data_IF_804004065890
#
_entry.id   IF_804004065890
#
_cell.length_a   1.000
_cell.length_b   1.000
_cell.length_c   1.000
_cell.angle_alpha   90.00
_cell.angle_beta   90.00
_cell.angle_gamma   90.00
#
_symmetry.space_group_name_H-M   'P 1'
#
loop_
_entity.id
_entity.type
_entity.pdbx_description
1 polymer ?
#
# COMPACT_ATOMS: atom_id res chain seq x y z
N UNK A 1 7.33 52.90 8.96
CA UNK A 1 7.06 51.95 9.49
C UNK A 1 6.90 50.58 9.48
N UNK A 2 7.84 49.69 9.35
CA UNK A 2 8.44 48.73 8.66
C UNK A 2 9.51 47.92 9.62
N UNK A 3 9.27 47.96 10.79
CA UNK A 3 10.60 47.50 11.59
C UNK A 3 10.03 46.76 12.83
N UNK A 4 8.91 45.29 12.63
CA UNK A 4 8.45 44.42 13.93
C UNK A 4 8.17 43.27 13.15
N UNK A 5 8.99 42.50 11.89
CA UNK A 5 8.30 41.04 11.20
C UNK A 5 9.31 39.89 11.68
N UNK A 6 10.40 40.64 11.85
CA UNK A 6 11.52 39.53 11.97
C UNK A 6 11.68 38.43 12.90
N UNK A 7 11.79 38.86 14.33
CA UNK A 7 11.69 38.31 15.79
C UNK A 7 11.03 36.79 15.75
N UNK A 8 9.60 36.36 14.67
CA UNK A 8 9.35 35.24 15.19
C UNK A 8 9.24 34.33 14.59
N UNK A 9 10.17 34.09 13.75
CA UNK A 9 10.81 32.75 12.77
C UNK A 9 11.76 31.84 14.23
N UNK A 10 11.20 31.52 15.47
CA UNK A 10 12.06 31.15 16.72
C UNK A 10 12.43 29.84 15.78
N UNK A 11 13.76 29.19 15.88
CA UNK A 11 14.36 28.37 15.21
C UNK A 11 13.35 26.93 16.17
N UNK A 12 12.71 25.79 15.20
CA UNK A 12 11.92 24.41 15.81
C UNK A 12 12.54 24.20 16.93
N UNK A 13 12.53 23.72 18.28
CA UNK A 13 13.54 23.16 19.12
C UNK A 13 13.37 21.84 18.03
N UNK A 14 14.31 21.62 18.26
CA UNK A 14 14.54 20.20 17.64
C UNK A 14 14.50 18.83 18.92
N UNK A 15 14.46 19.22 20.12
CA UNK A 15 13.66 17.84 20.90
C UNK A 15 12.30 18.13 20.69
N UNK A 16 11.16 19.18 20.53
CA UNK A 16 10.02 18.71 20.18
C UNK A 16 9.68 17.76 18.89
N UNK A 17 10.51 17.89 17.51
CA UNK A 17 10.53 17.47 16.52
C UNK A 17 10.65 15.80 16.96
N UNK A 18 11.97 15.88 17.60
CA UNK A 18 12.37 14.30 18.07
C UNK A 18 11.38 13.92 18.85
N UNK A 19 10.34 14.43 20.05
CA UNK A 19 9.34 14.07 20.60
C UNK A 19 8.20 13.90 19.54
N UNK A 20 8.11 14.57 18.88
CA UNK A 20 6.87 14.14 18.03
C UNK A 20 7.27 13.11 17.14
N UNK A 21 8.90 12.75 16.19
CA UNK A 21 8.88 11.42 15.75
C UNK A 21 8.55 10.34 16.30
N UNK A 22 9.41 10.55 17.73
CA UNK A 22 9.41 8.97 18.67
C UNK A 22 8.01 8.72 19.17
N UNK A 23 6.96 10.11 19.06
CA UNK A 23 5.69 9.81 19.33
C UNK A 23 4.87 9.15 18.08
N UNK A 24 5.45 9.34 16.96
CA UNK A 24 4.56 8.65 15.79
C UNK A 24 5.42 7.45 14.95
N UNK A 25 6.47 7.01 15.60
CA UNK A 25 7.20 5.56 15.72
C UNK A 25 6.30 4.19 16.02
N UNK A 26 6.14 3.34 15.27
CA UNK A 26 4.94 1.96 16.08
C UNK A 26 5.91 1.90 17.03
N UNK A 27 5.44 1.06 18.45
CA UNK A 27 5.97 0.37 19.29
C UNK A 27 7.01 -0.45 19.22
N UNK A 28 6.78 -1.46 17.88
CA UNK A 28 8.32 -1.79 17.50
C UNK A 28 9.30 -1.37 17.44
N UNK A 29 8.86 -0.12 16.41
CA UNK A 29 10.01 0.60 16.61
C UNK A 29 10.84 1.28 17.39
N UNK A 30 10.00 1.77 17.84
CA UNK A 30 10.62 2.79 19.22
C UNK A 30 11.57 1.53 20.30
N UNK A 31 11.31 0.55 20.33
CA UNK A 31 11.80 -0.68 20.91
C UNK A 31 13.34 -1.30 20.22
N UNK A 32 13.14 -1.01 18.88
CA UNK A 32 14.46 -1.46 18.07
C UNK A 32 15.11 -0.25 18.23
N UNK A 33 14.43 0.79 17.98
CA UNK A 33 15.41 2.10 18.14
C UNK A 33 16.39 2.47 19.54
N UNK A 34 15.12 2.38 20.83
CA UNK A 34 15.88 2.25 21.50
C UNK A 34 17.13 1.53 21.72
N UNK A 35 17.26 0.29 21.30
CA UNK A 35 18.79 -0.92 21.96
C UNK A 35 19.88 -0.09 21.20
N UNK A 36 19.74 0.74 20.65
CA UNK A 36 20.57 1.55 19.47
C UNK A 36 20.94 3.28 20.01
N UNK A 37 20.05 3.27 21.40
CA UNK A 37 20.49 4.32 22.20
C UNK A 37 20.48 4.15 23.50
N UNK A 38 21.25 5.07 24.39
CA UNK A 38 21.75 4.89 25.37
C UNK A 38 20.27 5.31 26.26
N UNK A 39 20.16 4.95 27.78
CA UNK A 39 19.47 4.85 28.64
C UNK A 39 19.05 6.57 28.88
N UNK A 40 19.68 7.42 29.05
CA UNK A 40 19.84 9.00 28.86
C UNK A 40 19.21 9.35 27.32
N UNK A 41 19.64 9.23 26.64
CA UNK A 41 19.17 9.77 24.70
C UNK A 41 17.75 8.83 24.98
N UNK A 42 17.29 7.54 25.48
CA UNK A 42 15.85 6.78 25.52
C UNK A 42 14.91 7.78 26.31
N UNK A 43 15.50 7.94 27.68
CA UNK A 43 14.71 8.66 28.47
C UNK A 43 14.19 10.49 28.11
N UNK A 44 15.37 10.73 27.38
CA UNK A 44 15.28 12.41 26.46
C UNK A 44 14.35 11.96 25.45
N UNK A 45 13.87 10.66 24.96
CA UNK A 45 13.17 11.17 23.71
C UNK A 45 12.14 11.13 24.28
N UNK A 46 11.54 10.43 25.34
CA UNK A 46 10.43 10.22 26.44
C UNK A 46 10.00 11.42 26.79
N UNK A 47 10.81 12.23 27.59
CA UNK A 47 10.51 13.40 27.81
C UNK A 47 10.33 14.32 26.60
N UNK A 48 10.93 14.60 25.93
CA UNK A 48 10.44 14.90 24.48
C UNK A 48 9.19 14.87 24.03
N UNK A 49 8.73 13.60 23.59
CA UNK A 49 7.19 13.27 23.47
C UNK A 49 6.08 13.61 24.62
N UNK A 50 6.68 13.57 25.93
CA UNK A 50 5.99 14.01 27.05
C UNK A 50 5.69 15.63 26.84
N UNK A 51 6.88 15.90 26.77
CA UNK A 51 6.73 18.01 26.55
C UNK A 51 6.26 18.51 24.82
N UNK A 52 6.17 17.49 23.93
CA UNK A 52 5.48 18.20 22.91
C UNK A 52 3.97 17.62 22.89
N UNK A 53 3.89 16.65 23.86
CA UNK A 53 2.07 16.36 24.67
C UNK A 53 1.78 17.12 24.80
N UNK A 54 1.89 18.25 25.68
CA UNK A 54 2.13 19.44 26.52
C UNK A 54 1.61 20.57 26.58
N UNK A 55 2.17 20.90 25.06
CA UNK A 55 2.27 21.64 24.10
C UNK A 55 0.79 22.03 24.13
N UNK A 56 1.31 23.84 23.71
CA UNK A 56 -0.50 24.48 23.17
C UNK A 56 -0.70 24.23 21.41
N UNK A 57 -2.17 23.48 21.37
CA UNK A 57 -2.14 23.00 20.02
C UNK A 57 -1.84 23.76 18.45
N UNK A 58 -1.69 25.87 18.94
CA UNK A 58 -1.11 25.93 17.61
C UNK A 58 0.46 25.97 17.60
N UNK A 59 1.23 25.66 18.68
CA UNK A 59 2.48 25.18 18.84
C UNK A 59 2.78 23.60 18.02
N UNK A 60 2.14 22.75 18.71
CA UNK A 60 2.15 21.54 17.70
C UNK A 60 1.57 21.30 16.26
N UNK A 61 0.33 22.18 15.95
CA UNK A 61 -0.01 22.28 14.70
C UNK A 61 1.25 22.90 13.81
N UNK A 62 2.81 24.31 14.57
CA UNK A 62 3.40 24.81 13.66
C UNK A 62 4.72 23.41 13.33
N UNK A 63 4.86 22.87 14.52
CA UNK A 63 5.46 21.66 14.59
C UNK A 63 5.32 20.55 13.33
N UNK A 64 3.98 20.36 13.26
CA UNK A 64 3.81 19.52 12.24
C UNK A 64 4.05 19.46 11.12
N UNK A 65 3.37 21.03 11.08
CA UNK A 65 3.45 21.70 9.43
C UNK A 65 5.35 21.79 9.07
N UNK A 66 6.45 22.00 10.21
CA UNK A 66 7.46 21.62 9.73
C UNK A 66 8.06 20.43 9.59
N UNK A 67 7.78 19.70 10.57
CA UNK A 67 7.95 18.36 10.61
C UNK A 67 7.96 18.14 9.11
N UNK A 68 6.31 18.53 8.41
CA UNK A 68 5.83 17.93 7.27
C UNK A 68 6.99 19.01 6.08
N UNK A 69 7.43 19.93 6.17
CA UNK A 69 7.96 20.94 4.87
C UNK A 69 9.44 20.10 5.12
N UNK A 70 10.00 19.84 6.32
CA UNK A 70 11.21 19.27 6.01
C UNK A 70 11.12 17.82 5.43
N UNK A 71 9.92 17.15 5.15
CA UNK A 71 9.57 15.24 4.77
C UNK A 71 8.95 15.51 3.59
N UNK A 72 8.57 17.11 3.22
CA UNK A 72 7.40 17.35 1.82
C UNK A 72 8.63 17.55 0.96
N UNK A 73 9.77 18.02 1.04
CA UNK A 73 10.93 18.15 0.07
C UNK A 73 11.27 17.08 -1.33
N UNK A 74 10.38 15.74 -0.74
CA UNK A 74 10.42 14.26 -1.78
C UNK A 74 9.18 14.79 -3.11
N UNK A 75 8.81 16.29 -3.11
CA UNK A 75 7.62 16.39 -3.53
C UNK A 75 7.65 16.60 -5.48
N UNK A 76 8.84 16.06 -6.43
CA UNK A 76 9.27 16.17 -7.50
C UNK A 76 8.60 15.10 -7.90
N UNK A 77 7.87 14.08 -7.16
CA UNK A 77 6.89 13.20 -8.20
C UNK A 77 6.24 13.44 -8.84
N UNK A 78 5.73 14.52 -8.50
CA UNK A 78 4.14 15.19 -9.02
C UNK A 78 3.84 15.12 -10.77
N UNK A 79 5.37 15.30 -11.76
CA UNK A 79 4.95 15.01 -13.06
C UNK A 79 4.95 13.64 -13.36
N UNK A 80 5.69 12.51 -12.81
CA UNK A 80 5.51 11.11 -13.22
C UNK A 80 4.18 10.70 -12.88
N UNK A 81 3.49 11.08 -11.46
CA UNK A 81 2.21 10.86 -11.07
C UNK A 81 1.17 11.34 -12.17
N UNK A 82 1.11 12.33 -13.08
CA UNK A 82 0.23 12.44 -13.96
C UNK A 82 0.57 12.45 -15.58
N UNK A 83 2.03 12.23 -15.40
CA UNK A 83 2.11 11.14 -16.62
C UNK A 83 1.91 9.82 -16.81
N UNK A 84 1.78 9.15 -15.68
CA UNK A 84 1.72 7.98 -15.93
C UNK A 84 -0.47 7.51 -15.91
N UNK A 85 -0.82 8.80 -15.30
CA UNK A 85 -2.53 8.51 -15.10
C UNK A 85 -2.81 8.80 -16.44
N UNK A 86 -2.09 10.18 -17.32
CA UNK A 86 -2.54 10.66 -18.54
C UNK A 86 -2.26 9.66 -19.91
N UNK A 87 -1.15 8.95 -19.82
CA UNK A 87 -0.74 7.73 -20.42
C UNK A 87 -2.00 6.37 -20.38
N UNK A 88 -2.27 6.39 -18.93
CA UNK A 88 -3.22 5.41 -19.01
C UNK A 88 -4.39 5.15 -19.29
N UNK A 89 -5.14 6.58 -19.18
CA UNK A 89 -6.36 7.00 -19.62
C UNK A 89 -6.22 7.58 -21.38
N UNK A 90 -4.88 7.63 -22.18
CA UNK A 90 -5.05 7.05 -23.41
C UNK A 90 -4.79 5.96 -23.81
N UNK A 91 -4.27 4.94 -23.49
CA UNK A 91 -4.31 3.63 -23.87
C UNK A 91 -5.80 3.06 -23.32
N UNK A 92 -6.25 3.51 -22.11
CA UNK A 92 -8.31 2.74 -21.92
C UNK A 92 -8.89 3.58 -22.94
N UNK A 93 -8.75 4.92 -23.32
CA UNK A 93 -9.44 5.59 -24.63
C UNK A 93 -9.11 4.83 -26.05
N UNK A 94 -7.62 4.53 -26.30
CA UNK A 94 -7.32 4.02 -27.40
C UNK A 94 -7.87 2.59 -27.79
N UNK A 95 -7.76 1.45 -26.70
CA UNK A 95 -8.22 0.23 -27.12
C UNK A 95 -9.57 0.07 -27.13
N UNK A 96 -10.46 1.48 -26.27
CA UNK A 96 -11.36 1.40 -26.44
C UNK A 96 -12.50 1.43 -27.54
N UNK A 97 -11.89 2.64 -28.30
CA UNK A 97 -12.22 2.34 -29.52
C UNK A 97 -11.97 1.44 -30.83
N UNK A 98 -10.60 0.90 -30.48
CA UNK A 98 -10.24 -0.26 -31.50
C UNK A 98 -11.00 -1.58 -31.11
N UNK A 99 -11.41 -1.57 -29.89
CA UNK A 99 -12.57 -2.89 -29.70
C UNK A 99 -14.22 -2.36 -29.29
N UNK A 100 -14.63 -1.57 -30.00
CA UNK A 100 -16.37 -1.60 -30.33
C UNK A 100 -16.96 -2.89 -29.86
N UNK A 101 -16.45 -3.92 -29.68
CA UNK A 101 -17.20 -5.12 -30.10
C UNK A 101 -17.11 -5.62 -28.46
N UNK A 102 -16.03 -5.28 -27.86
CA UNK A 102 -16.48 -5.23 -26.28
C UNK A 102 -17.69 -4.74 -25.63
N UNK A 103 -18.28 -5.51 -24.62
CA UNK A 103 -19.34 -5.12 -23.42
C UNK A 103 -18.07 -4.42 -22.52
N UNK A 104 -19.15 -3.33 -22.07
CA UNK A 104 -18.48 -2.18 -21.31
C UNK A 104 -17.89 -3.28 -19.59
N UNK A 105 -19.04 -4.06 -19.69
CA UNK A 105 -17.95 -5.02 -18.43
C UNK A 105 -17.08 -5.88 -18.19
N UNK A 106 -16.41 -6.58 -19.63
CA UNK A 106 -15.61 -6.96 -20.57
C UNK A 106 -14.61 -6.00 -20.66
N UNK A 107 -14.50 -4.87 -20.58
CA UNK A 107 -13.69 -3.42 -20.55
C UNK A 107 -13.84 -3.32 -19.42
N UNK A 108 -13.99 -3.03 -18.44
CA UNK A 108 -13.45 -2.95 -16.99
C UNK A 108 -12.72 -3.93 -16.26
N UNK A 109 -13.01 -5.26 -16.71
CA UNK A 109 -12.47 -6.30 -16.13
C UNK A 109 -11.10 -6.40 -16.71
N UNK A 110 -10.86 -6.07 -18.46
CA UNK A 110 -9.83 -6.38 -18.57
C UNK A 110 -8.50 -4.72 -18.76
N UNK A 111 -9.08 -3.63 -18.66
CA UNK A 111 -8.72 -2.49 -17.58
C UNK A 111 -8.34 -1.99 -16.24
N UNK A 112 -9.46 -2.98 -15.49
CA UNK A 112 -9.39 -2.75 -13.97
C UNK A 112 -7.94 -2.72 -13.46
N UNK A 113 -7.31 -3.94 -14.22
CA UNK A 113 -5.67 -4.41 -13.47
C UNK A 113 -4.90 -2.89 -14.16
N UNK A 114 -5.24 -2.08 -14.78
CA UNK A 114 -4.15 -1.12 -15.51
C UNK A 114 -4.51 0.18 -14.60
N UNK A 115 -5.79 -0.06 -14.23
CA UNK A 115 -5.88 1.42 -13.83
C UNK A 115 -5.61 1.58 -12.18
N UNK A 116 -5.45 0.31 -11.90
CA UNK A 116 -5.07 0.00 -10.28
C UNK A 116 -3.14 0.07 -10.20
N UNK A 117 -2.73 -0.60 -11.18
CA UNK A 117 -1.34 -0.64 -11.59
C UNK A 117 -0.81 0.91 -11.74
N UNK A 118 -1.72 1.89 -12.55
CA UNK A 118 -1.41 3.38 -12.34
C UNK A 118 -1.94 4.09 -11.15
N UNK A 119 -2.76 4.04 -10.20
CA UNK A 119 -3.11 4.56 -8.62
C UNK A 119 -2.00 3.74 -7.89
N UNK A 120 -1.67 3.24 -7.87
CA UNK A 120 -0.71 2.09 -7.61
C UNK A 120 0.54 3.06 -6.67
N UNK A 121 1.18 3.93 -7.14
CA UNK A 121 2.00 4.79 -7.28
C UNK A 121 1.57 5.85 -6.58
N UNK A 122 0.47 6.21 -6.63
CA UNK A 122 -0.31 7.47 -5.99
C UNK A 122 -0.72 6.88 -4.25
N UNK A 123 -1.44 5.72 -4.42
CA UNK A 123 -1.52 5.17 -3.03
C UNK A 123 -0.46 4.90 -2.37
N UNK A 124 1.10 4.88 -2.60
CA UNK A 124 2.40 4.72 -1.75
C UNK A 124 2.39 6.59 -1.19
N UNK A 125 2.17 7.11 -2.18
CA UNK A 125 2.01 8.92 -1.82
C UNK A 125 1.16 9.47 -0.57
N UNK A 126 0.28 8.40 -0.23
CA UNK A 126 -0.80 8.60 0.69
C UNK A 126 -0.46 8.52 1.92
N UNK A 127 1.34 7.65 2.18
CA UNK A 127 1.65 7.22 3.29
C UNK A 127 2.74 8.36 3.85
N UNK A 128 2.60 9.02 4.98
CA UNK A 128 4.23 9.60 5.29
C UNK A 128 5.59 9.05 5.09
N UNK A 129 6.25 8.78 5.03
CA UNK A 129 7.43 8.39 4.09
C UNK A 129 7.89 7.21 5.23
N UNK A 130 7.78 7.91 6.32
CA UNK A 130 8.15 7.05 7.87
C UNK A 130 7.22 5.64 7.49
N UNK A 131 6.16 5.53 7.44
CA UNK A 131 4.88 4.58 7.38
C UNK A 131 5.72 3.92 5.63
N UNK A 132 5.81 4.87 4.30
CA UNK A 132 6.69 4.13 3.98
C UNK A 132 7.37 3.25 3.57
N UNK A 133 8.68 3.45 4.59
CA UNK A 133 9.71 2.72 4.91
C UNK A 133 9.32 1.78 5.62
N UNK A 134 8.49 1.48 7.07
CA UNK A 134 7.95 0.27 7.11
C UNK A 134 7.06 -0.25 6.57
N UNK A 135 5.95 -0.02 6.07
CA UNK A 135 4.98 -0.76 4.86
C UNK A 135 6.20 -1.10 3.66
N UNK A 136 7.00 -0.69 3.15
CA UNK A 136 7.62 -0.81 1.96
C UNK A 136 8.77 -1.31 2.09
N UNK A 137 9.95 -1.73 3.78
CA UNK A 137 10.40 -2.13 4.05
C UNK A 137 10.99 -3.33 3.63
N UNK A 138 12.13 -3.75 3.24
CA UNK A 138 12.56 -5.09 3.05
C UNK A 138 13.21 -5.83 4.64
N UNK A 139 12.67 -6.46 5.12
CA UNK A 139 13.82 -7.05 6.12
C UNK A 139 14.00 -8.58 5.66
N UNK A 140 14.97 -9.22 5.35
CA UNK A 140 15.28 -10.79 5.53
C UNK A 140 15.38 -11.30 6.07
N UNK A 141 14.07 -11.43 6.61
CA UNK A 141 14.22 -12.55 7.47
C UNK A 141 13.61 -14.35 7.08
N UNK A 142 14.28 -15.39 7.33
CA UNK A 142 14.14 -16.82 6.63
C UNK A 142 12.57 -16.99 6.86
N UNK A 143 11.68 -16.21 8.19
CA UNK A 143 10.43 -17.19 8.63
C UNK A 143 9.59 -16.33 7.22
N UNK A 144 10.11 -15.51 7.14
CA UNK A 144 9.28 -14.12 6.38
C UNK A 144 9.31 -14.58 4.72
N UNK A 145 10.69 -14.85 4.19
CA UNK A 145 10.77 -15.97 2.89
C UNK A 145 9.92 -17.20 2.81
N UNK A 146 10.26 -17.89 3.84
CA UNK A 146 9.08 -19.02 4.12
C UNK A 146 7.80 -18.72 3.66
N UNK A 147 7.18 -18.19 4.91
CA UNK A 147 6.37 -17.99 4.87
C UNK A 147 5.41 -17.32 3.71
N UNK A 148 6.19 -16.48 3.31
CA UNK A 148 6.05 -16.14 1.58
C UNK A 148 5.59 -16.56 0.90
N UNK A 149 6.59 -17.70 0.42
CA UNK A 149 6.66 -19.11 -0.22
C UNK A 149 5.68 -19.75 0.00
N UNK A 150 5.10 -20.44 1.29
CA UNK A 150 3.79 -20.58 1.46
C UNK A 150 2.30 -20.12 0.92
N UNK A 151 2.31 -19.19 1.73
CA UNK A 151 1.30 -18.15 0.85
C UNK A 151 0.85 -18.09 -0.58
N UNK A 152 2.30 -17.68 -1.68
CA UNK A 152 2.36 -17.47 -2.99
C UNK A 152 1.52 -19.19 -3.74
N UNK A 153 2.38 -20.12 -2.96
CA UNK A 153 1.72 -22.09 -3.15
C UNK A 153 0.47 -21.40 -3.52
N UNK A 154 -0.28 -21.19 -1.94
CA UNK A 154 -1.48 -21.29 -1.60
C UNK A 154 -2.56 -20.44 -2.99
N UNK A 155 -1.64 -19.34 -2.96
CA UNK A 155 -2.66 -18.35 -3.94
C UNK A 155 -2.25 -18.68 -4.97
N UNK A 156 -1.51 -19.22 -5.45
CA UNK A 156 -1.16 -19.98 -7.22
C UNK A 156 -2.45 -20.98 -7.31
N UNK A 157 -2.83 -21.86 -6.22
CA UNK A 157 -3.70 -22.77 -6.32
C UNK A 157 -5.28 -22.33 -6.53
N UNK A 158 -5.26 -21.50 -5.70
CA UNK A 158 -6.95 -20.96 -5.10
C UNK A 158 -7.17 -19.86 -6.76
N UNK A 159 -6.10 -19.48 -7.07
CA UNK A 159 -5.90 -18.63 -8.75
C UNK A 159 -6.34 -19.49 -9.63
N UNK A 160 -5.96 -20.51 -9.69
CA UNK A 160 -6.17 -21.86 -10.69
C UNK A 160 -7.04 -22.13 -10.48
N UNK A 161 -7.92 -22.62 -9.57
CA UNK A 161 -9.52 -22.44 -8.95
C UNK A 161 -10.36 -21.54 -9.43
N UNK A 162 -9.89 -20.11 -9.41
CA UNK A 162 -10.54 -18.85 -9.77
C UNK A 162 -10.60 -19.12 -11.48
N UNK A 163 -9.74 -19.41 -12.01
CA UNK A 163 -9.72 -19.04 -13.38
C UNK A 163 -10.00 -20.59 -14.04
N UNK A 164 -10.07 -21.65 -13.59
CA UNK A 164 -10.60 -23.10 -14.40
C UNK A 164 -12.54 -22.65 -13.81
N UNK A 165 -12.45 -22.29 -13.12
CA UNK A 165 -14.37 -21.87 -12.30
C UNK A 165 -14.80 -20.55 -13.45
N UNK A 166 -13.76 -19.47 -13.71
CA UNK A 166 -14.38 -18.47 -14.40
C UNK A 166 -14.16 -18.20 -15.58
N UNK A 167 -13.10 -19.47 -16.48
CA UNK A 167 -13.12 -19.11 -17.81
C UNK A 167 -13.21 -20.32 -18.49
N UNK A 168 -14.24 -20.50 -19.50
CA UNK A 168 -14.16 -21.67 -20.26
C UNK A 168 -13.97 -20.81 -21.85
N UNK A 169 -13.01 -20.86 -21.94
CA UNK A 169 -12.68 -19.45 -22.74
C UNK A 169 -11.27 -19.55 -23.20
N UNK A 170 -10.71 -19.97 -24.27
CA UNK A 170 -9.06 -19.69 -24.89
C UNK A 170 -8.95 -18.27 -24.71
N UNK A 171 -8.32 -17.38 -23.94
CA UNK A 171 -7.02 -16.63 -24.14
C UNK A 171 -6.22 -16.54 -25.59
N UNK A 172 -7.17 -17.12 -26.80
CA UNK A 172 -6.07 -17.03 -27.89
C UNK A 172 -6.91 -15.60 -28.69
N UNK A 173 -5.21 -15.29 -29.09
CA UNK A 173 -5.46 -14.20 -30.31
C UNK A 173 -4.91 -12.73 -30.10
N UNK A 174 -4.29 -12.23 -28.53
CA UNK A 174 -4.24 -11.31 -27.75
C UNK A 174 -2.91 -10.38 -28.92
N UNK A 175 -3.44 -8.96 -29.09
CA UNK A 175 -2.44 -8.57 -29.63
C UNK A 175 -1.54 -7.41 -28.37
N UNK A 176 -0.45 -7.33 -28.69
CA UNK A 176 1.10 -6.66 -28.20
C UNK A 176 0.56 -5.65 -26.58
N UNK A 177 -0.41 -4.91 -27.04
CA UNK A 177 -1.13 -3.90 -26.54
C UNK A 177 -2.08 -4.85 -25.08
N UNK A 178 -2.61 -5.55 -25.10
CA UNK A 178 -2.92 -6.11 -24.27
C UNK A 178 -2.78 -6.91 -23.03
N UNK A 179 -1.52 -7.74 -23.98
CA UNK A 179 -0.07 -7.93 -23.11
C UNK A 179 0.63 -7.46 -21.87
N UNK A 180 0.95 -6.21 -22.65
CA UNK A 180 1.60 -4.98 -21.59
C UNK A 180 0.57 -4.64 -20.30
N UNK A 181 -0.95 -4.89 -20.84
CA UNK A 181 -1.73 -4.38 -19.90
C UNK A 181 -1.96 -5.15 -19.07
N UNK A 182 -2.10 -6.67 -19.35
CA UNK A 182 -2.45 -7.76 -18.49
C UNK A 182 -1.28 -7.73 -17.77
N UNK A 183 -0.06 -8.13 -18.53
CA UNK A 183 0.87 -8.16 -17.12
C UNK A 183 1.38 -6.79 -16.75
N UNK A 184 1.05 -5.81 -16.34
CA UNK A 184 1.53 -4.60 -15.46
C UNK A 184 -0.01 -4.47 -15.13
N UNK A 185 -1.25 -5.16 -15.33
CA UNK A 185 -2.29 -5.68 -14.03
C UNK A 185 -1.89 -6.62 -13.07
N UNK A 186 -0.95 -7.96 -13.45
CA UNK A 186 -0.28 -8.83 -12.70
C UNK A 186 0.81 -8.41 -11.73
N UNK A 187 1.46 -7.65 -12.46
CA UNK A 187 2.70 -7.00 -11.51
C UNK A 187 2.10 -5.94 -10.30
N UNK A 188 1.61 -4.95 -10.91
CA UNK A 188 1.39 -3.56 -10.19
C UNK A 188 -0.25 -3.32 -9.76
N UNK A 189 -1.61 -4.01 -10.12
CA UNK A 189 -2.05 -3.88 -9.50
C UNK A 189 -1.91 -4.25 -8.17
N UNK A 190 -1.98 -5.35 -7.56
CA UNK A 190 -1.44 -5.63 -6.20
C UNK A 190 -0.62 -4.83 -5.23
N UNK A 191 0.11 -3.68 -5.86
CA UNK A 191 0.21 -2.97 -5.06
C UNK A 191 -0.45 -2.09 -4.50
N UNK A 192 -1.66 -1.64 -5.57
CA UNK A 192 -2.11 -0.45 -4.83
C UNK A 192 -3.35 -1.94 -3.83
N UNK A 193 -3.65 -2.71 -4.42
CA UNK A 193 -4.21 -3.49 -3.75
C UNK A 193 -4.14 -3.90 -2.20
N UNK A 194 -2.84 -4.26 -1.97
CA UNK A 194 -2.33 -4.27 -0.99
C UNK A 194 -2.17 -3.15 0.18
N UNK A 195 -1.88 -1.89 -0.60
CA UNK A 195 -1.97 -0.89 0.60
C UNK A 195 -2.97 -0.48 0.89
N UNK A 196 -4.70 -0.66 0.27
CA UNK A 196 -5.89 -0.24 0.45
C UNK A 196 -6.40 -1.57 1.19
N UNK A 197 -6.19 -2.89 0.88
CA UNK A 197 -7.13 -4.30 1.89
C UNK A 197 -6.13 -4.36 3.04
N UNK A 198 -4.59 -3.99 2.92
CA UNK A 198 -3.73 -4.57 3.90
C UNK A 198 -3.31 -3.73 4.58
N UNK A 199 -3.48 -1.75 4.49
CA UNK A 199 -2.87 -0.86 5.27
C UNK A 199 -4.39 0.05 5.23
N UNK A 200 -4.75 0.57 4.36
CA UNK A 200 -5.68 1.77 4.64
C UNK A 200 -7.17 1.46 4.75
N UNK A 201 -7.80 0.44 4.65
CA UNK A 201 -9.67 -0.37 4.92
C UNK A 201 -9.07 -0.76 6.48
N UNK A 202 -7.98 -1.99 6.88
CA UNK A 202 -7.87 -2.58 8.04
C UNK A 202 -7.78 -1.26 9.19
N UNK A 203 -6.99 -0.46 8.84
CA UNK A 203 -6.90 0.73 9.80
C UNK A 203 -7.73 1.62 10.48
N UNK A 204 -8.97 1.58 9.26
CA UNK A 204 -10.54 2.39 9.99
C UNK A 204 -10.91 1.38 11.15
N UNK A 205 -10.84 -0.08 11.45
CA UNK A 205 -11.25 -1.02 11.97
C UNK A 205 -10.38 -1.27 13.33
N UNK A 206 -9.96 -0.60 14.01
CA UNK A 206 -9.19 -0.86 15.20
C UNK A 206 -7.13 -0.32 15.06
N UNK A 207 -6.39 -0.77 15.82
CA UNK A 207 -5.07 -0.60 16.25
C UNK A 207 -4.14 -1.83 15.36
N UNK A 208 -3.11 -1.83 14.82
CA UNK A 208 -2.38 -2.67 13.83
C UNK A 208 -1.92 -3.63 15.26
N UNK A 209 -1.81 -4.72 14.80
CA UNK A 209 -2.00 -5.71 13.16
C UNK A 209 -3.52 -5.40 12.60
N UNK A 210 -4.43 -4.59 13.17
CA UNK A 210 -5.69 -4.64 12.45
C UNK A 210 -6.40 -5.78 12.37
N UNK A 211 -6.48 -6.75 13.06
CA UNK A 211 -7.25 -8.21 13.37
C UNK A 211 -8.55 -8.30 12.75
N UNK A 212 -9.75 -7.51 13.45
CA UNK A 212 -10.89 -7.35 12.63
C UNK A 212 -11.15 -6.89 10.89
N UNK A 213 -10.28 -5.85 11.52
CA UNK A 213 -9.87 -4.68 10.11
C UNK A 213 -9.77 -5.53 8.84
N UNK A 214 -8.59 -6.57 9.06
CA UNK A 214 -8.27 -7.17 8.44
C UNK A 214 -9.48 -8.28 7.75
N UNK A 215 -9.99 -9.00 8.54
CA UNK A 215 -10.85 -10.21 8.06
C UNK A 215 -12.35 -9.43 7.47
N UNK A 216 -12.70 -8.03 7.89
CA UNK A 216 -13.37 -6.84 6.72
C UNK A 216 -12.98 -6.81 5.64
N UNK A 217 -11.49 -6.06 5.57
CA UNK A 217 -10.91 -6.15 4.20
C UNK A 217 -11.03 -6.86 3.57
N UNK A 218 -10.77 -8.05 4.20
CA UNK A 218 -11.15 -9.46 2.81
C UNK A 218 -11.74 -9.94 2.52
N UNK A 219 -13.26 -9.68 3.34
CA UNK A 219 -14.62 -9.77 2.62
C UNK A 219 -14.94 -8.39 1.52
N UNK A 220 -14.76 -7.37 1.82
CA UNK A 220 -14.45 -6.20 0.73
C UNK A 220 -13.96 -6.50 -0.80
N UNK A 221 -12.46 -7.26 -0.38
CA UNK A 221 -11.61 -7.27 -1.10
C UNK A 221 -12.40 -8.89 -2.56
N UNK A 222 -12.88 -9.70 -1.64
CA UNK A 222 -13.90 -10.75 -2.39
C UNK A 222 -15.25 -10.22 -3.00
N UNK A 223 -15.61 -9.35 -2.55
CA UNK A 223 -16.99 -8.53 -2.74
C UNK A 223 -16.50 -7.74 -4.35
N UNK A 224 -15.35 -7.06 -4.26
CA UNK A 224 -14.85 -6.10 -5.39
C UNK A 224 -14.06 -6.63 -6.17
N UNK A 225 -14.30 -8.08 -6.55
CA UNK A 225 -13.40 -9.13 -7.71
C UNK A 225 -14.99 -9.79 -8.03
N UNK A 226 -16.03 -9.51 -7.80
CA UNK A 226 -17.78 -9.79 -8.47
C UNK A 226 -18.16 -10.92 -8.75
N UNK A 227 -17.95 -11.76 -7.56
CA UNK A 227 -17.68 -12.98 -7.78
C UNK A 227 -19.42 -13.31 -8.37
N UNK A 228 -19.31 -14.57 -9.16
CA UNK A 228 -20.62 -14.93 -9.88
C UNK A 228 -21.43 -16.17 -9.15
N UNK A 229 -20.63 -16.47 -7.78
CA UNK A 229 -21.43 -17.52 -6.80
C UNK A 229 -20.64 -17.50 -5.62
N UNK A 230 -21.08 -18.22 -4.33
CA UNK A 230 -20.41 -18.21 -3.27
C UNK A 230 -19.77 -18.65 -3.03
N UNK A 231 -19.25 -19.93 -4.28
CA UNK A 231 -17.82 -20.59 -3.78
C UNK A 231 -16.97 -19.85 -4.38
N UNK A 232 -17.01 -19.29 -5.55
CA UNK A 232 -16.03 -18.09 -6.18
C UNK A 232 -15.66 -16.77 -4.95
N UNK A 233 -16.71 -16.54 -4.62
CA UNK A 233 -16.51 -15.85 -3.18
C UNK A 233 -16.02 -16.15 -2.30
N UNK A 234 -15.68 -17.29 -2.06
CA UNK A 234 -15.19 -18.14 -1.09
C UNK A 234 -13.32 -18.01 -1.13
N UNK A 235 -13.47 -18.25 -2.55
CA UNK A 235 -11.95 -18.79 -2.73
C UNK A 235 -11.36 -17.42 -3.27
N UNK A 236 -11.92 -15.69 -3.24
CA UNK A 236 -10.94 -14.85 -3.05
C UNK A 236 -11.08 -14.96 -1.93
N UNK A 237 -12.30 -14.48 -1.03
CA UNK A 237 -12.17 -14.33 0.64
C UNK A 237 -11.03 -15.06 1.14
N UNK A 238 -10.45 -16.35 1.23
CA UNK A 238 -9.39 -17.08 1.48
C UNK A 238 -7.90 -16.63 0.61
N UNK A 239 -8.11 -16.09 -0.48
CA UNK A 239 -6.92 -15.63 -0.90
C UNK A 239 -6.83 -14.06 -0.32
N UNK A 240 -7.79 -13.57 -0.51
CA UNK A 240 -7.42 -12.47 0.82
C UNK A 240 -7.29 -12.41 1.75
N UNK A 241 -8.13 -13.59 2.84
CA UNK A 241 -7.21 -14.03 4.39
C UNK A 241 -5.55 -14.58 4.31
N UNK A 242 -5.64 -14.88 3.33
CA UNK A 242 -3.66 -15.32 3.32
C UNK A 242 -2.88 -14.32 3.06
N UNK A 243 -2.88 -13.26 2.20
CA UNK A 243 -2.77 -11.88 1.88
C UNK A 243 -2.22 -11.15 3.74
N UNK A 244 -3.77 -11.08 3.98
CA UNK A 244 -3.78 -10.52 5.38
C UNK A 244 -2.96 -10.94 6.52
N UNK A 245 -2.60 -12.27 6.54
CA UNK A 245 -2.47 -13.33 7.47
C UNK A 245 -0.88 -12.79 7.43
N UNK A 246 0.01 -13.41 6.39
CA UNK A 246 1.29 -12.82 5.68
C UNK A 246 1.69 -11.60 5.86
N UNK A 247 0.66 -10.01 5.78
CA UNK A 247 1.14 -8.40 6.11
C UNK A 247 0.80 -8.87 7.57
N UNK A 248 0.16 -9.59 8.60
CA UNK A 248 0.30 -9.78 10.56
C UNK A 248 0.99 -10.11 10.35
N UNK A 249 1.77 -11.01 9.94
CA UNK A 249 3.04 -11.40 10.43
C UNK A 249 4.36 -11.37 10.06
N UNK A 250 4.35 -10.27 8.58
CA UNK A 250 5.96 -10.05 8.14
C UNK A 250 5.80 -8.19 9.23
N UNK A 251 4.21 -7.43 9.05
CA UNK A 251 4.58 -6.30 9.18
C UNK A 251 4.79 -5.44 8.14
N UNK A 252 4.91 -6.15 6.65
CA UNK A 252 5.35 -5.58 5.48
C UNK A 252 4.31 -5.63 4.42
N UNK A 253 4.20 -4.96 3.76
CA UNK A 253 3.22 -5.13 2.41
C UNK A 253 3.93 -5.64 1.68
N UNK A 254 5.70 -5.38 1.58
CA UNK A 254 6.42 -6.24 0.12
C UNK A 254 6.43 -7.59 0.09
N UNK A 255 6.09 -8.31 1.20
CA UNK A 255 5.88 -10.02 0.78
C UNK A 255 4.83 -10.50 0.39
N UNK A 256 3.24 -9.63 0.51
CA UNK A 256 2.31 -9.72 0.41
C UNK A 256 1.98 -9.01 -1.37
N UNK A 257 2.44 -8.07 -1.51
CA UNK A 257 2.73 -7.29 -3.07
C UNK A 257 3.81 -8.66 -3.66
N UNK A 258 5.05 -9.14 -3.24
CA UNK A 258 5.22 -10.47 -3.92
C UNK A 258 5.14 -11.53 -4.42
N UNK A 259 4.24 -11.81 -3.09
CA UNK A 259 3.65 -13.37 -3.51
C UNK A 259 2.48 -13.05 -4.17
N UNK A 260 1.53 -11.91 -4.44
CA UNK A 260 0.21 -11.76 -5.11
C UNK A 260 0.67 -11.36 -6.25
N UNK A 261 1.59 -10.53 -6.95
CA UNK A 261 2.29 -10.34 -8.05
C UNK A 261 2.92 -11.61 -9.08
N UNK A 262 3.39 -12.35 -8.15
CA UNK A 262 4.34 -13.39 -8.53
C UNK A 262 2.98 -14.31 -9.11
N UNK A 263 1.71 -14.72 -7.95
CA UNK A 263 1.05 -16.00 -8.05
C UNK A 263 -0.19 -15.48 -9.58
N UNK A 264 -0.12 -13.88 -9.54
CA UNK A 264 -1.10 -13.25 -10.69
C UNK A 264 -0.20 -13.36 -11.79
N UNK A 265 1.14 -13.67 -12.24
CA UNK A 265 1.61 -13.71 -13.48
C UNK A 265 2.13 -14.99 -13.63
N UNK A 266 1.97 -15.81 -13.07
CA UNK A 266 2.12 -17.62 -12.95
C UNK A 266 0.99 -17.97 -13.77
N UNK A 267 -0.57 -17.18 -13.35
CA UNK A 267 -1.83 -17.63 -13.71
C UNK A 267 -2.19 -16.84 -15.13
N UNK A 268 -2.06 -16.16 -15.42
CA UNK A 268 -1.46 -14.93 -16.78
C UNK A 268 -0.66 -15.87 -17.81
N UNK A 269 0.02 -16.38 -17.39
CA UNK A 269 1.36 -17.39 -18.37
C UNK A 269 0.83 -18.79 -18.43
N UNK A 270 -0.03 -19.18 -17.18
CA UNK A 270 -0.62 -20.20 -17.88
C UNK A 270 -1.85 -20.95 -18.78
#
# INVERSE_FOLDING_TARGET
>A
MWTRRSESRRAVEPRALAGLYWSLLPQALRRQTARHLTAQETDALFTAKDQYRSMLPDRRRQIELQFGSIWHRQATAGIWRWGTAFAAAALMVWNSVEENSLSWTARLLVYNGLVLAVLAPWAIGWFPVWQRRLLLGVEWRWEWVFSSFLVYIALLWLLIEINSSALAGPVRGFVLSRWIILVSGALAAPLFEEIVFRQLLPSLFGSDPYWGGQVTASVLFALAHLPVDGSMFLLYWLAALLLALLRIQTGSLVWGIGAHSLANLVVLLL
#
